data_IF_558290148284
#
_entry.id   IF_558290148284
#
_cell.length_a   1.000
_cell.length_b   1.000
_cell.length_c   1.000
_cell.angle_alpha   90.00
_cell.angle_beta   90.00
_cell.angle_gamma   90.00
#
_symmetry.space_group_name_H-M   'P 1'
#
loop_
_entity.id
_entity.type
_entity.pdbx_description
1 polymer ?
#
# COMPACT_ATOMS: atom_id res chain seq x y z
N UNK A 1 15.01 -32.08 -6.54
CA UNK A 1 14.09 -31.73 -7.38
C UNK A 1 13.36 -31.00 -6.28
N UNK A 2 13.84 -29.55 -6.36
CA UNK A 2 12.80 -28.46 -5.67
C UNK A 2 12.38 -27.90 -6.71
N UNK A 3 11.32 -27.61 -6.56
CA UNK A 3 10.14 -26.68 -7.71
C UNK A 3 10.36 -25.70 -6.76
N UNK A 4 11.10 -24.47 -7.00
CA UNK A 4 10.90 -22.65 -7.13
C UNK A 4 8.97 -22.93 -7.45
N UNK A 5 8.32 -22.54 -6.67
CA UNK A 5 7.01 -21.94 -7.12
C UNK A 5 7.21 -20.41 -7.72
N UNK A 6 7.19 -20.40 -9.07
CA UNK A 6 7.31 -19.14 -9.60
C UNK A 6 6.58 -18.09 -9.50
N UNK A 7 6.89 -17.22 -8.60
CA UNK A 7 5.75 -16.06 -7.71
C UNK A 7 6.23 -15.23 -8.88
N UNK A 8 5.49 -15.35 -10.05
CA UNK A 8 5.41 -14.59 -11.36
C UNK A 8 5.16 -12.99 -11.05
N UNK A 9 6.47 -12.15 -10.86
CA UNK A 9 6.35 -11.11 -10.42
C UNK A 9 5.24 -9.86 -11.45
N UNK A 10 4.37 -9.40 -10.02
CA UNK A 10 3.58 -8.26 -10.45
C UNK A 10 4.23 -7.40 -11.85
N UNK A 11 3.62 -7.38 -12.96
CA UNK A 11 4.49 -6.96 -14.21
C UNK A 11 4.30 -5.62 -14.45
N UNK A 12 2.96 -5.24 -14.34
CA UNK A 12 2.44 -3.93 -14.15
C UNK A 12 2.05 -3.41 -13.09
N UNK A 13 1.87 -2.08 -13.02
CA UNK A 13 1.38 -1.04 -11.81
C UNK A 13 0.44 -1.69 -11.69
N UNK A 14 -0.58 -2.15 -12.42
CA UNK A 14 -1.81 -2.17 -12.38
C UNK A 14 -2.57 -3.62 -11.46
N UNK A 15 -1.75 -4.63 -12.25
CA UNK A 15 -1.51 -6.12 -10.95
C UNK A 15 -1.09 -6.36 -10.00
N UNK A 16 -0.32 -4.84 -9.58
CA UNK A 16 0.48 -4.37 -8.12
C UNK A 16 -0.64 -4.15 -7.40
N UNK A 17 -0.90 -2.99 -7.81
CA UNK A 17 -2.40 -2.51 -7.46
C UNK A 17 -3.58 -2.92 -7.14
N UNK A 18 -4.10 -3.75 -7.82
CA UNK A 18 -4.96 -5.18 -7.78
C UNK A 18 -4.40 -5.86 -6.70
N UNK A 19 -3.69 -6.88 -6.42
CA UNK A 19 -3.16 -7.50 -5.10
C UNK A 19 -3.06 -6.99 -4.72
N UNK A 20 -2.76 -6.17 -4.17
CA UNK A 20 -2.47 -4.70 -3.13
C UNK A 20 -3.70 -4.81 -2.26
N UNK A 21 -4.81 -4.05 -3.25
CA UNK A 21 -6.30 -3.82 -3.12
C UNK A 21 -6.83 -5.23 -2.02
N UNK A 22 -6.75 -6.45 -3.03
CA UNK A 22 -7.38 -7.70 -2.67
C UNK A 22 -6.88 -8.10 -1.34
N UNK A 23 -5.35 -7.78 -0.85
CA UNK A 23 -4.84 -8.49 0.33
C UNK A 23 -4.90 -7.43 1.69
N UNK A 24 -5.64 -6.16 0.97
CA UNK A 24 -5.40 -5.53 2.13
C UNK A 24 -7.18 -5.49 2.69
N UNK A 25 -7.75 -5.35 1.81
CA UNK A 25 -9.70 -5.88 1.95
C UNK A 25 -9.51 -7.15 2.39
N UNK A 26 -8.97 -8.26 2.29
CA UNK A 26 -9.24 -9.35 3.14
C UNK A 26 -8.68 -9.27 4.48
N UNK A 27 -7.44 -8.50 4.94
CA UNK A 27 -6.97 -7.97 5.90
C UNK A 27 -7.76 -6.69 7.07
N UNK A 28 -8.10 -6.08 6.31
CA UNK A 28 -8.61 -4.98 7.45
C UNK A 28 -10.56 -5.64 7.53
N UNK A 29 -10.71 -6.08 6.27
CA UNK A 29 -12.26 -6.42 6.47
C UNK A 29 -12.85 -5.36 5.82
N UNK A 30 -12.39 -4.49 5.20
CA UNK A 30 -12.91 -3.59 4.86
C UNK A 30 -12.57 -2.73 3.32
N UNK A 31 -13.39 -2.27 2.47
CA UNK A 31 -13.63 -2.02 1.03
C UNK A 31 -12.10 -1.01 0.78
N UNK A 32 -11.12 -1.55 0.26
CA UNK A 32 -9.94 -0.53 0.19
C UNK A 32 -10.43 0.48 -1.05
N UNK A 33 -9.77 1.75 -1.61
CA UNK A 33 -10.17 2.74 -2.44
C UNK A 33 -8.92 2.98 -3.00
N UNK A 34 -8.78 2.95 -4.26
CA UNK A 34 -7.90 3.20 -5.22
C UNK A 34 -8.03 4.71 -5.76
N UNK A 35 -6.58 5.82 -5.63
CA UNK A 35 -6.53 6.95 -6.14
C UNK A 35 -5.72 7.50 -6.70
N UNK A 36 -5.64 8.50 -7.79
CA UNK A 36 -4.49 8.90 -8.64
C UNK A 36 -4.05 10.02 -7.40
N UNK A 37 -2.54 9.62 -7.13
CA UNK A 37 -1.76 10.98 -6.88
C UNK A 37 -0.78 11.44 -7.85
N UNK A 38 -0.39 12.35 -7.08
CA UNK A 38 0.90 13.21 -8.02
C UNK A 38 1.87 12.30 -8.30
N UNK A 39 2.41 13.05 -9.47
CA UNK A 39 3.21 12.12 -10.52
C UNK A 39 3.08 10.64 -11.01
N UNK A 40 1.89 10.88 -11.14
CA UNK A 40 1.61 9.29 -11.75
C UNK A 40 1.28 8.01 -10.87
N UNK A 41 1.27 8.53 -9.70
CA UNK A 41 1.45 7.34 -8.56
C UNK A 41 -0.51 6.65 -8.45
N UNK A 42 -0.03 5.61 -8.27
CA UNK A 42 -1.67 5.12 -7.85
C UNK A 42 -1.92 4.73 -6.76
N UNK A 43 -2.43 5.42 -5.36
CA UNK A 43 -2.58 5.05 -4.48
C UNK A 43 -3.77 4.10 -3.55
N UNK A 44 -3.33 3.24 -3.17
CA UNK A 44 -4.41 2.19 -2.80
C UNK A 44 -4.40 2.71 -1.18
N UNK A 45 -5.77 2.93 -0.54
CA UNK A 45 -6.08 3.10 1.06
C UNK A 45 -6.92 2.76 1.60
N UNK A 46 -7.21 2.03 3.14
CA UNK A 46 -8.13 1.13 3.66
C UNK A 46 -7.95 2.04 5.17
N UNK A 47 -9.38 1.97 5.10
CA UNK A 47 -9.83 2.20 6.83
C UNK A 47 -9.52 0.92 7.97
N UNK A 48 -8.93 1.20 8.93
CA UNK A 48 -8.09 0.46 9.90
C UNK A 48 -9.45 0.45 11.19
N UNK A 49 -10.08 -0.30 11.38
CA UNK A 49 -10.67 -0.35 12.64
C UNK A 49 -10.28 -0.66 14.24
N UNK A 50 -9.28 -1.19 13.79
CA UNK A 50 -7.91 -1.69 15.08
C UNK A 50 -7.40 -3.04 14.11
N UNK A 51 -5.95 -2.81 14.88
CA UNK A 51 -5.34 -4.57 15.01
C UNK A 51 -5.09 -4.62 16.20
N UNK A 52 -5.71 -5.46 16.50
CA UNK A 52 -5.75 -5.91 17.82
C UNK A 52 -4.98 -7.47 17.87
N UNK A 53 -4.39 -7.77 16.85
CA UNK A 53 -3.39 -8.76 17.02
C UNK A 53 -1.85 -8.53 16.17
N UNK A 54 -0.95 -9.14 16.95
CA UNK A 54 0.10 -8.71 16.02
C UNK A 54 0.78 -9.25 14.46
N UNK A 55 0.57 -10.47 14.86
CA UNK A 55 0.50 -10.98 13.54
C UNK A 55 -0.16 -10.65 12.18
N UNK A 56 -1.75 -10.27 12.50
CA UNK A 56 -2.57 -9.24 11.80
C UNK A 56 -1.70 -7.67 11.37
N UNK A 57 -1.59 -7.29 12.19
CA UNK A 57 -0.54 -5.89 12.15
C UNK A 57 1.18 -6.05 10.99
N UNK A 58 1.40 -7.13 11.45
CA UNK A 58 2.73 -7.69 10.57
C UNK A 58 2.07 -8.13 9.07
N UNK A 59 1.46 -8.92 8.90
CA UNK A 59 0.85 -8.97 7.87
C UNK A 59 -0.11 -7.66 7.01
N UNK A 60 -0.36 -6.64 7.51
CA UNK A 60 -0.67 -5.68 7.02
C UNK A 60 0.43 -4.66 6.34
N UNK A 61 1.41 -5.13 7.47
CA UNK A 61 2.53 -4.25 6.99
C UNK A 61 3.88 -4.66 6.03
N UNK A 62 3.51 -6.03 5.75
CA UNK A 62 4.18 -6.79 4.87
C UNK A 62 3.29 -6.21 3.49
N UNK A 63 1.79 -6.67 3.67
CA UNK A 63 1.42 -6.26 2.35
C UNK A 63 1.73 -4.13 1.71
N UNK A 64 1.36 -3.64 3.06
CA UNK A 64 2.21 -2.31 2.44
C UNK A 64 3.75 -1.99 2.11
N UNK A 65 4.27 -3.10 2.47
CA UNK A 65 5.43 -3.02 1.72
C UNK A 65 6.10 -3.25 0.73
N UNK A 66 4.90 -3.91 -0.03
CA UNK A 66 4.99 -4.56 -1.37
C UNK A 66 4.79 -3.28 -2.07
N UNK A 67 4.34 -1.83 -1.83
CA UNK A 67 4.60 -1.07 -2.48
C UNK A 67 5.35 -0.01 -2.85
N UNK A 68 6.07 1.31 -3.44
CA UNK A 68 7.34 2.38 -3.64
C UNK A 68 6.83 2.86 -1.91
N UNK A 69 5.78 2.97 -2.02
CA UNK A 69 5.79 4.10 -0.43
C UNK A 69 4.78 3.07 0.56
N UNK A 70 4.53 3.52 1.71
CA UNK A 70 3.62 3.51 2.19
C UNK A 70 3.43 4.41 3.74
N UNK A 71 1.99 4.21 4.12
CA UNK A 71 1.95 5.29 5.40
C UNK A 71 0.72 5.08 6.10
N UNK A 72 0.35 5.90 7.28
CA UNK A 72 -0.84 5.73 7.62
C UNK A 72 -1.15 7.19 8.02
N UNK A 73 -2.77 7.55 8.15
CA UNK A 73 -3.27 8.69 8.26
C UNK A 73 -4.59 8.47 9.49
N UNK A 74 -4.27 9.38 10.48
CA UNK A 74 -5.42 9.57 11.65
C UNK A 74 -6.00 11.03 10.47
N UNK A 75 -7.28 10.02 10.73
CA UNK A 75 -8.56 11.83 10.70
C UNK A 75 -9.52 11.65 11.57
N UNK A 76 -10.80 12.49 11.45
CA UNK A 76 -12.11 12.21 12.28
C UNK A 76 -12.41 10.98 12.08
N UNK A 77 -12.66 10.92 10.85
CA UNK A 77 -13.77 9.76 10.34
C UNK A 77 -12.88 7.90 10.51
N UNK A 78 -11.17 8.19 10.82
CA UNK A 78 -10.51 6.74 11.84
C UNK A 78 -9.09 6.91 11.21
N UNK A 79 -8.45 5.87 11.75
CA UNK A 79 -7.36 5.25 10.86
C UNK A 79 -7.22 4.88 9.68
N UNK A 80 -6.23 5.13 8.63
CA UNK A 80 -6.03 4.54 7.33
C UNK A 80 -4.69 4.42 7.04
N UNK A 81 -4.63 3.57 6.25
CA UNK A 81 -3.18 2.94 5.56
C UNK A 81 -3.51 3.11 4.31
N UNK A 82 -1.60 2.88 4.11
CA UNK A 82 -2.03 3.20 2.05
C UNK A 82 -0.69 2.78 1.59
N UNK A 83 -0.63 2.42 0.57
CA UNK A 83 0.44 2.21 -0.39
C UNK A 83 0.60 3.06 -1.67
N UNK A 84 1.29 2.94 -1.93
CA UNK A 84 1.34 3.88 -3.53
C UNK A 84 2.33 3.41 -4.57
N UNK A 85 2.15 3.09 -5.43
CA UNK A 85 2.46 2.07 -6.93
C UNK A 85 2.96 3.22 -7.86
N UNK A 86 3.91 2.75 -8.36
CA UNK A 86 4.39 3.75 -9.57
C UNK A 86 4.74 5.08 -9.36
N UNK A 87 4.31 5.93 -10.32
CA UNK A 87 5.04 7.38 -10.33
C UNK A 87 6.49 7.60 -10.50
N UNK A 88 7.02 8.49 -11.04
CA UNK A 88 8.51 9.03 -11.01
C UNK A 88 8.49 9.42 -9.65
N UNK A 89 9.20 8.73 -8.95
CA UNK A 89 10.02 9.14 -7.67
C UNK A 89 10.26 10.98 -8.01
N UNK A 90 9.81 11.82 -7.76
CA UNK A 90 9.95 12.99 -7.49
C UNK A 90 11.40 13.42 -6.47
N UNK A 91 12.42 13.28 -6.88
CA UNK A 91 14.01 13.50 -6.31
C UNK A 91 13.44 14.87 -5.33
N UNK A 92 13.38 15.29 -4.06
CA UNK A 92 12.62 16.31 -3.26
C UNK A 92 13.30 17.51 -3.58
N UNK A 93 11.98 18.59 -4.25
CA UNK A 93 12.42 19.63 -4.19
C UNK A 93 12.97 19.96 -2.29
N UNK A 94 14.48 19.92 -2.77
CA UNK A 94 15.63 20.46 -1.24
C UNK A 94 14.85 21.86 -0.72
N UNK A 95 14.07 21.74 -0.16
CA UNK A 95 13.42 22.53 0.74
C UNK A 95 14.34 23.79 1.84
N UNK A 96 15.75 23.74 1.73
CA UNK A 96 16.44 25.02 2.22
C UNK A 96 15.42 26.30 2.82
N UNK A 97 14.69 26.54 3.85
CA UNK A 97 14.58 27.25 4.80
C UNK A 97 15.84 28.10 5.11
N UNK A 98 16.27 29.54 4.33
CA UNK A 98 17.04 30.26 4.74
C UNK A 98 16.25 31.54 6.02
#
# INVERSE_FOLDING_TARGET
MGRRLGITPLRTVQERVSHIAAELGRLTGDRPSVTWGDGGVLRVSVRVLGLHDAELATAVLEVLGQGDRYGHRRTSQGEYVWAEIGGKRVAGSNRRLK
#
